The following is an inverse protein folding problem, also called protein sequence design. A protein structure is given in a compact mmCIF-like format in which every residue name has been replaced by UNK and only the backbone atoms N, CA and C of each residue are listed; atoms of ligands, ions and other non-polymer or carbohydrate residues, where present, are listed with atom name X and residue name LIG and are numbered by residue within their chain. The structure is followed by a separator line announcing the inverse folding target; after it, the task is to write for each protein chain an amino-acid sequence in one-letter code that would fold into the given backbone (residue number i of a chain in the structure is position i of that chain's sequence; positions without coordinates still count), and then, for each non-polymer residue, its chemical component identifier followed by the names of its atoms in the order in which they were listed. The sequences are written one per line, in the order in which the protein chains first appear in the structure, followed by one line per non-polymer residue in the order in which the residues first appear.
data_IF_871367138460
#
_entry.id   IF_871367138460
#
_cell.length_a   1.000
_cell.length_b   1.000
_cell.length_c   1.000
_cell.angle_alpha   90.00
_cell.angle_beta   90.00
_cell.angle_gamma   90.00
#
_symmetry.space_group_name_H-M   'P 1'
#
loop_
_entity.id
_entity.type
_entity.pdbx_description
1 polymer ?
#
# COMPACT_ATOMS: atom_id res chain seq x y z
N UNK A 1 30.81 8.05 -6.61
CA UNK A 1 30.12 8.08 -5.01
C UNK A 1 29.14 8.97 -5.78
N UNK A 2 28.42 8.77 -7.28
CA UNK A 2 27.73 9.34 -7.63
C UNK A 2 26.49 8.40 -8.63
N UNK A 3 26.60 7.57 -8.55
CA UNK A 3 25.87 6.61 -9.39
C UNK A 3 24.62 5.85 -9.30
N UNK A 4 24.29 6.17 -7.67
CA UNK A 4 23.10 5.99 -6.85
C UNK A 4 22.09 6.70 -6.96
N UNK A 5 22.32 8.13 -8.03
CA UNK A 5 20.94 8.47 -8.77
C UNK A 5 20.73 8.44 -9.98
N UNK A 6 21.31 7.02 -10.96
CA UNK A 6 20.67 7.06 -11.93
C UNK A 6 19.08 6.10 -11.81
N UNK A 7 18.16 6.98 -11.52
CA UNK A 7 17.08 6.59 -11.92
C UNK A 7 16.37 6.09 -13.24
N UNK A 8 17.72 4.92 -13.82
CA UNK A 8 17.78 4.12 -15.29
C UNK A 8 17.29 2.55 -15.06
N UNK A 9 17.12 2.53 -13.44
CA UNK A 9 17.02 1.08 -13.02
C UNK A 9 15.54 1.39 -12.79
N UNK A 10 14.62 0.21 -12.59
CA UNK A 10 13.22 0.25 -12.41
C UNK A 10 13.28 0.16 -10.65
N UNK A 11 13.48 1.12 -9.83
CA UNK A 11 13.81 1.23 -8.48
C UNK A 11 12.16 2.05 -7.90
N UNK A 12 11.34 2.46 -8.53
CA UNK A 12 10.11 2.80 -8.55
C UNK A 12 8.74 1.64 -7.85
N UNK A 13 9.08 0.04 -9.03
CA UNK A 13 7.81 -0.91 -9.06
C UNK A 13 8.43 -1.46 -7.34
N UNK A 14 9.86 -1.52 -7.24
CA UNK A 14 10.59 -1.67 -5.97
C UNK A 14 9.91 -0.85 -4.51
N UNK A 15 9.74 0.43 -4.76
CA UNK A 15 9.40 1.39 -3.72
C UNK A 15 7.87 1.16 -3.54
N UNK A 16 6.77 0.76 -4.71
CA UNK A 16 5.96 -0.03 -4.15
C UNK A 16 5.51 -0.79 -3.40
N UNK A 17 6.10 -2.19 -3.94
CA UNK A 17 6.38 -3.29 -3.17
C UNK A 17 6.77 -2.74 -1.70
N UNK A 18 7.36 -2.19 -1.32
CA UNK A 18 7.82 -1.56 0.21
C UNK A 18 6.09 -0.75 0.77
N UNK A 19 6.07 -0.35 -0.20
CA UNK A 19 4.44 0.52 0.78
C UNK A 19 3.58 -0.35 0.63
N UNK A 20 3.32 -1.46 -0.04
CA UNK A 20 2.30 -2.47 -0.37
C UNK A 20 2.73 -3.14 1.19
N UNK A 21 3.69 -3.80 1.54
CA UNK A 21 3.83 -4.27 2.55
C UNK A 21 3.67 -3.56 3.90
N UNK A 22 3.89 -2.54 4.10
CA UNK A 22 3.49 -1.23 5.08
C UNK A 22 2.08 -0.95 5.14
N UNK A 23 1.33 -0.73 4.04
CA UNK A 23 -0.06 -0.57 4.08
C UNK A 23 -0.33 -2.06 4.79
N UNK A 24 -0.29 -3.05 4.08
CA UNK A 24 -0.27 -4.33 4.42
C UNK A 24 -0.55 -4.69 6.51
N UNK A 25 0.57 -4.02 6.86
CA UNK A 25 1.06 -4.19 8.14
C UNK A 25 0.47 -3.22 9.07
N UNK A 26 -0.13 -2.16 8.37
CA UNK A 26 -0.97 -1.12 8.60
C UNK A 26 -2.39 -1.35 8.80
N UNK A 27 -2.62 -1.55 8.23
CA UNK A 27 -4.29 -2.40 8.43
C UNK A 27 -4.46 -3.30 9.62
N UNK A 28 -3.54 -4.12 9.31
CA UNK A 28 -2.99 -5.93 10.14
C UNK A 28 -3.14 -4.71 11.50
N UNK A 29 -2.40 -3.82 12.24
CA UNK A 29 -2.15 -2.71 13.59
C UNK A 29 -3.19 -2.31 13.38
N UNK A 30 -4.42 -1.72 12.34
CA UNK A 30 -5.21 -0.54 13.11
C UNK A 30 -6.21 -1.55 13.46
N UNK A 31 -6.91 -3.28 12.26
CA UNK A 31 -7.73 -3.45 12.65
C UNK A 31 -7.65 -4.50 14.75
N UNK A 32 -5.84 -4.62 14.53
CA UNK A 32 -5.61 -5.35 16.28
C UNK A 32 -5.70 -3.90 17.17
N UNK A 33 -5.84 -2.78 17.17
CA UNK A 33 -5.97 -1.99 17.61
C UNK A 33 -7.35 -1.72 17.93
N UNK A 34 -8.23 -1.60 16.79
CA UNK A 34 -10.00 -1.42 17.16
C UNK A 34 -10.21 -2.56 18.07
N UNK A 35 -9.17 -3.84 17.60
CA UNK A 35 -10.39 -4.81 18.43
C UNK A 35 -9.71 -4.88 19.94
N UNK A 36 -8.68 -4.54 19.78
CA UNK A 36 -8.22 -4.17 21.82
C UNK A 36 -8.73 -3.07 21.92
N UNK A 37 -8.99 -2.21 21.38
CA UNK A 37 -10.13 -1.00 22.43
C UNK A 37 -8.85 0.45 22.13
N UNK A 38 -8.03 0.56 21.83
CA UNK A 38 -6.76 1.02 22.20
C UNK A 38 -7.37 2.56 21.44
N UNK A 39 -6.75 3.60 22.76
CA UNK A 39 -6.94 5.33 22.04
C UNK A 39 -8.32 5.60 21.47
N UNK A 40 -8.72 5.53 20.76
CA UNK A 40 -10.11 6.26 19.82
C UNK A 40 -11.11 5.44 20.42
N UNK A 41 -11.08 4.06 20.40
CA UNK A 41 -11.78 2.74 20.27
C UNK A 41 -12.49 2.47 21.96
N UNK A 42 -11.73 3.26 22.83
CA UNK A 42 -11.89 3.03 24.40
C UNK A 42 -13.64 3.26 24.69
N UNK A 43 -13.50 4.03 23.95
CA UNK A 43 -15.01 4.10 24.32
C UNK A 43 -16.49 3.72 23.34
N UNK A 44 -15.89 2.55 22.60
CA UNK A 44 -17.44 1.98 21.39
C UNK A 44 -17.60 0.64 22.11
N UNK A 45 -18.79 0.09 21.83
CA UNK A 45 -18.95 -0.93 22.28
C UNK A 45 -18.39 -1.91 21.32
N UNK A 46 -18.21 -3.11 22.22
CA UNK A 46 -17.66 -4.34 21.58
C UNK A 46 -18.25 -5.03 20.46
N UNK A 47 -19.44 -4.77 20.37
CA UNK A 47 -19.73 -5.75 19.03
C UNK A 47 -19.79 -4.90 17.64
N UNK A 48 -19.57 -3.10 17.83
CA UNK A 48 -19.51 -2.15 16.66
C UNK A 48 -17.84 -2.34 16.39
N UNK A 49 -17.05 -2.50 17.04
CA UNK A 49 -15.28 -2.78 16.86
C UNK A 49 -14.76 -3.98 16.08
N UNK A 50 -15.87 -4.95 16.82
CA UNK A 50 -15.69 -6.49 15.97
C UNK A 50 -15.99 -5.99 14.60
N UNK A 51 -17.22 -5.61 14.39
CA UNK A 51 -17.94 -5.11 12.94
C UNK A 51 -16.67 -4.12 12.32
N UNK A 52 -16.31 -3.27 13.04
CA UNK A 52 -15.50 -2.12 11.79
C UNK A 52 -14.25 -3.14 11.54
N UNK A 53 -13.88 -3.43 12.55
CA UNK A 53 -12.27 -4.21 12.46
C UNK A 53 -12.54 -6.12 11.07
N UNK A 54 -13.65 -6.30 10.97
CA UNK A 54 -13.90 -7.42 10.13
C UNK A 54 -14.04 -6.34 8.53
N UNK A 55 -14.56 -5.18 8.30
CA UNK A 55 -14.35 -4.08 7.60
C UNK A 55 -13.72 -3.87 7.14
N UNK A 56 -12.56 -3.43 7.60
CA UNK A 56 -11.38 -2.67 7.73
C UNK A 56 -10.28 -4.19 7.37
N UNK A 57 -10.61 -4.78 7.54
CA UNK A 57 -9.57 -6.01 7.28
C UNK A 57 -9.87 -6.50 6.05
N UNK A 58 -11.08 -6.80 5.21
CA UNK A 58 -11.89 -7.17 4.38
C UNK A 58 -11.12 -5.44 3.35
N UNK A 59 -11.99 -4.85 3.42
CA UNK A 59 -11.71 -3.30 2.09
C UNK A 59 -10.20 -3.25 2.56
N UNK A 60 -9.81 -3.12 3.61
CA UNK A 60 -8.44 -2.46 3.85
C UNK A 60 -7.30 -3.43 2.91
N UNK A 61 -7.40 -4.86 2.87
CA UNK A 61 -7.11 -5.98 2.17
C UNK A 61 -6.95 -5.26 1.11
N UNK A 62 -7.99 -5.53 0.41
CA UNK A 62 -8.63 -5.20 -0.80
C UNK A 62 -8.14 -3.98 -1.38
N UNK A 63 -8.17 -2.69 -1.19
CA UNK A 63 -7.84 -1.29 -1.58
C UNK A 63 -6.08 -1.75 -1.35
N UNK A 64 -5.46 -2.05 -0.26
CA UNK A 64 -4.12 -2.11 -0.42
C UNK A 64 -3.62 -2.73 -1.78
N UNK A 65 -4.47 -3.78 -1.94
CA UNK A 65 -3.69 -4.77 -3.42
C UNK A 65 -4.05 -3.72 -5.01
N UNK A 66 -5.30 -3.59 -4.72
CA UNK A 66 -5.79 -2.55 -6.06
C UNK A 66 -5.02 -1.82 -6.60
N UNK A 67 -4.97 -0.54 -5.24
CA UNK A 67 -4.19 0.48 -5.33
C UNK A 67 -2.41 -0.03 -5.84
N UNK A 68 -1.98 -1.05 -5.07
CA UNK A 68 -0.31 -1.26 -5.68
C UNK A 68 -0.39 -1.68 -7.08
N UNK A 69 -1.17 -2.54 -7.21
CA UNK A 69 -1.27 -2.80 -8.73
C UNK A 69 -1.23 -1.81 -9.55
N UNK A 70 -2.45 -1.20 -9.48
CA UNK A 70 -2.83 0.46 -10.42
C UNK A 70 -1.27 1.28 -10.34
N UNK A 71 -0.83 1.86 -9.11
CA UNK A 71 0.50 1.95 -9.20
C UNK A 71 2.00 1.71 -9.68
N UNK A 72 2.03 -0.35 -9.49
CA UNK A 72 2.80 -0.45 -10.27
C UNK A 72 2.68 -0.52 -11.99
N UNK A 73 1.65 -0.39 -12.35
CA UNK A 73 0.90 -0.60 -13.86
C UNK A 73 1.27 0.55 -14.24
N UNK A 74 0.79 2.18 -14.26
CA UNK A 74 1.24 3.41 -14.25
C UNK A 74 2.54 3.27 -14.71
N UNK A 75 3.55 3.04 -13.82
CA UNK A 75 4.99 3.36 -13.78
C UNK A 75 5.58 2.20 -14.41
N UNK A 76 5.20 1.00 -14.96
CA UNK A 76 5.47 0.35 -15.95
C UNK A 76 5.11 0.74 -17.71
N UNK A 77 4.03 1.62 -17.20
CA UNK A 77 3.88 2.09 -18.76
C UNK A 77 4.69 2.97 -18.74
N UNK A 78 4.67 4.25 -18.18
CA UNK A 78 5.93 5.19 -18.05
C UNK A 78 7.13 4.72 -18.30
N UNK A 79 8.08 3.53 -18.20
CA UNK A 79 8.88 3.14 -18.16
C UNK A 79 8.63 2.38 -19.93
N UNK A 80 8.27 1.95 -20.23
CA UNK A 80 7.60 1.85 -21.47
C UNK A 80 7.52 2.42 -22.60
N UNK A 81 6.74 3.72 -22.43
CA UNK A 81 6.84 4.64 -22.93
C UNK A 81 8.13 5.82 -23.44
N UNK A 82 8.85 5.68 -22.22
CA UNK A 82 10.20 6.35 -22.19
C UNK A 82 11.11 5.31 -23.22
N UNK A 83 11.30 4.30 -22.90
CA UNK A 83 11.89 3.34 -24.27
C UNK A 83 11.81 3.21 -25.88
N UNK A 84 9.96 3.55 -25.40
CA UNK A 84 9.81 4.18 -27.56
C UNK A 84 10.08 5.30 -27.70
N UNK A 85 10.35 6.09 -27.03
CA UNK A 85 10.70 7.32 -27.47
C UNK A 85 11.85 7.72 -27.81
N UNK A 86 13.16 6.75 -26.88
CA UNK A 86 14.53 7.10 -26.61
C UNK A 86 14.96 6.00 -27.99
N UNK A 87 14.20 5.19 -28.40
CA UNK A 87 14.03 4.60 -29.77
C UNK A 87 13.62 5.29 -31.39
N UNK A 88 13.35 6.54 -31.40
CA UNK A 88 12.72 7.22 -32.38
C UNK A 88 13.99 8.61 -32.41
#
# INVERSE_FOLDING_TARGET
MKDFLKLDTMITPKIITIIYWLGLVGVSLTSMSMLFGIGRYAYTNFGMRFLMAIFVIIFGLVIVRVYSELLIVIFKIHDNLKKIADKS
#
